data_IF_177737180277
#
_entry.id   IF_177737180277
#
_cell.length_a   1.000
_cell.length_b   1.000
_cell.length_c   1.000
_cell.angle_alpha   90.00
_cell.angle_beta   90.00
_cell.angle_gamma   90.00
#
_symmetry.space_group_name_H-M   'P 1'
#
loop_
_entity.id
_entity.type
_entity.pdbx_description
1 polymer ?
#
# COMPACT_ATOMS: atom_id res chain seq x y z
N UNK A 1 19.03 -13.69 -8.09
CA UNK A 1 17.67 -14.20 -7.19
C UNK A 1 16.40 -13.59 -7.91
N UNK A 2 15.33 -13.77 -7.56
CA UNK A 2 14.00 -13.50 -7.88
C UNK A 2 13.88 -11.84 -8.03
N UNK A 3 14.17 -11.19 -9.48
CA UNK A 3 13.87 -10.00 -9.47
C UNK A 3 13.12 -8.97 -9.30
N UNK A 4 11.82 -9.58 -8.58
CA UNK A 4 10.92 -8.44 -8.51
C UNK A 4 10.37 -8.89 -7.01
N UNK A 5 10.23 -7.79 -6.38
CA UNK A 5 9.62 -7.56 -4.96
C UNK A 5 8.12 -8.36 -4.78
N UNK A 6 7.64 -7.40 -5.60
CA UNK A 6 6.03 -7.46 -6.08
C UNK A 6 6.00 -8.87 -6.33
N UNK A 7 6.48 -9.63 -6.71
CA UNK A 7 6.35 -11.17 -7.66
C UNK A 7 6.63 -11.95 -6.62
N UNK A 8 7.38 -11.55 -5.54
CA UNK A 8 7.41 -12.32 -4.09
C UNK A 8 7.27 -12.18 -2.58
N UNK A 9 6.04 -10.81 -2.71
CA UNK A 9 5.74 -10.90 -1.85
C UNK A 9 4.44 -11.67 -1.31
N UNK A 10 4.45 -12.56 0.04
CA UNK A 10 3.63 -13.21 0.07
C UNK A 10 2.00 -13.03 0.30
N UNK A 11 1.28 -13.67 0.05
CA UNK A 11 -0.31 -12.92 0.04
C UNK A 11 -1.19 -12.96 1.41
N UNK A 12 -0.67 -13.40 2.45
CA UNK A 12 -1.14 -13.24 3.90
C UNK A 12 -0.75 -12.19 4.12
N UNK A 13 0.88 -11.58 3.50
CA UNK A 13 1.14 -9.89 3.86
C UNK A 13 -0.22 -8.83 2.90
N UNK A 14 -0.07 -9.09 1.58
CA UNK A 14 -1.14 -8.26 0.72
C UNK A 14 -2.74 -8.53 1.15
N UNK A 15 -2.80 -9.49 1.83
CA UNK A 15 -4.38 -9.70 1.97
C UNK A 15 -4.46 -8.67 3.73
N UNK A 16 -3.13 -8.57 4.67
CA UNK A 16 -3.29 -7.89 5.36
C UNK A 16 -3.23 -5.87 4.89
N UNK A 17 -2.65 -5.94 4.24
CA UNK A 17 -2.66 -4.21 3.25
C UNK A 17 -4.30 -4.30 2.87
N UNK A 18 -4.41 -5.37 2.40
CA UNK A 18 -5.83 -4.65 1.53
C UNK A 18 -6.78 -4.70 2.86
N UNK A 19 -7.03 -5.49 3.77
CA UNK A 19 -7.65 -5.45 5.52
C UNK A 19 -7.60 -3.86 6.14
N UNK A 20 -6.32 -3.33 5.87
CA UNK A 20 -5.96 -1.97 6.26
C UNK A 20 -6.60 -0.94 5.59
N UNK A 21 -6.33 -1.23 4.32
CA UNK A 21 -6.63 -0.53 3.08
C UNK A 21 -8.53 -0.31 3.09
N UNK A 22 -8.95 -1.27 3.55
CA UNK A 22 -10.15 -0.76 3.65
C UNK A 22 -10.52 -0.26 5.01
N UNK A 23 -10.23 0.22 6.30
CA UNK A 23 -10.14 0.98 7.06
C UNK A 23 -11.00 2.49 6.48
N UNK A 24 -12.68 3.01 7.22
CA UNK A 24 -12.80 4.17 6.97
C UNK A 24 -11.70 5.25 7.19
N UNK A 25 -10.79 5.38 8.12
CA UNK A 25 -9.70 6.61 8.49
C UNK A 25 -8.68 6.07 8.24
N UNK A 26 -8.70 5.23 7.20
CA UNK A 26 -6.93 5.26 6.82
C UNK A 26 -7.12 6.02 5.10
N UNK A 27 -5.74 6.42 4.89
CA UNK A 27 -5.14 6.95 4.17
C UNK A 27 -3.91 5.71 3.60
N UNK A 28 -3.99 4.50 3.04
CA UNK A 28 -3.51 3.73 2.25
C UNK A 28 -2.48 4.17 1.12
N UNK A 29 -1.25 4.27 1.46
CA UNK A 29 0.00 4.85 0.36
C UNK A 29 0.86 2.77 0.07
N UNK A 30 0.78 3.21 -0.88
CA UNK A 30 1.73 2.13 -1.66
C UNK A 30 2.23 2.22 -3.24
N UNK A 31 3.45 1.29 -3.77
CA UNK A 31 3.77 2.26 -5.02
C UNK A 31 3.08 1.18 -5.95
N UNK A 32 2.89 1.74 -7.03
CA UNK A 32 2.23 1.78 -8.55
C UNK A 32 1.92 0.37 -8.78
N UNK A 33 2.93 -0.46 -8.75
CA UNK A 33 3.23 -1.67 -9.23
C UNK A 33 2.00 -2.96 -8.24
N UNK A 34 2.02 -2.59 -7.26
CA UNK A 34 1.09 -3.04 -5.92
C UNK A 34 -0.21 -2.73 -6.36
N UNK A 35 -0.75 -2.25 -7.61
CA UNK A 35 -2.46 -1.69 -6.79
C UNK A 35 -2.78 -3.02 -7.91
N UNK A 36 -2.70 -3.20 -8.51
CA UNK A 36 -3.18 -4.76 -9.49
C UNK A 36 -2.48 -5.91 -8.74
N UNK A 37 -2.05 -6.22 -7.57
CA UNK A 37 -1.27 -7.50 -6.82
C UNK A 37 -2.78 -8.35 -6.62
N UNK A 38 -3.27 -9.07 -6.67
CA UNK A 38 -4.91 -9.98 -6.17
C UNK A 38 -4.02 -10.32 -5.13
N UNK A 39 -4.85 -10.31 -3.66
CA UNK A 39 -5.16 -10.45 -3.01
C UNK A 39 -5.90 -12.09 -2.94
N UNK A 40 -6.54 -12.31 -1.53
CA UNK A 40 -7.79 -13.71 -1.86
C UNK A 40 -8.68 -12.89 -2.34
N UNK A 41 -9.03 -12.31 -2.07
CA UNK A 41 -10.41 -11.31 -2.80
C UNK A 41 -10.56 -10.35 -3.48
N UNK A 42 -9.78 -9.72 -3.44
CA UNK A 42 -9.42 -8.44 -4.28
C UNK A 42 -7.94 -7.70 -4.37
N UNK A 43 -7.81 -6.67 -4.54
CA UNK A 43 -6.90 -5.97 -4.75
C UNK A 43 -6.98 -4.34 -4.39
N UNK A 44 -5.90 -3.42 -4.47
CA UNK A 44 -6.01 -2.28 -4.15
C UNK A 44 -6.75 -1.24 -4.94
N UNK A 45 -6.57 -2.14 -6.07
CA UNK A 45 -7.41 -1.45 -7.31
C UNK A 45 -9.07 -1.17 -7.23
N UNK A 46 -9.56 -2.38 -6.97
CA UNK A 46 -10.89 -2.32 -6.54
C UNK A 46 -10.97 -1.79 -5.43
N UNK A 47 -10.58 -1.58 -3.95
CA UNK A 47 -10.60 -1.08 -2.93
C UNK A 47 -10.37 0.60 -3.14
N UNK A 48 -9.81 1.21 -4.15
CA UNK A 48 -9.92 2.46 -4.57
C UNK A 48 -11.09 2.51 -5.03
N UNK A 49 -11.81 1.64 -6.13
CA UNK A 49 -12.88 1.73 -6.87
C UNK A 49 -14.12 1.74 -6.33
N UNK A 50 -13.76 1.37 -4.44
CA UNK A 50 -15.02 0.95 -4.02
C UNK A 50 -15.15 2.32 -2.84
N UNK A 51 -14.29 3.71 -3.16
CA UNK A 51 -14.03 4.71 -2.28
C UNK A 51 -13.05 4.47 -1.03
N UNK A 52 -12.58 3.57 -1.02
CA UNK A 52 -11.17 3.17 -0.33
C UNK A 52 -9.88 4.32 -0.42
N UNK A 53 -9.59 4.79 0.42
CA UNK A 53 -8.26 5.77 0.18
C UNK A 53 -7.25 5.27 -0.32
N UNK A 54 -6.69 4.93 -1.51
CA UNK A 54 -5.35 4.26 -1.79
C UNK A 54 -4.62 5.68 -2.46
N UNK A 55 -3.73 5.84 -1.68
CA UNK A 55 -2.99 6.80 -3.12
C UNK A 55 -1.62 6.06 -3.32
N UNK A 56 -1.47 6.23 -4.65
CA UNK A 56 0.10 6.04 -5.28
C UNK A 56 0.93 7.10 -4.45
N UNK A 57 2.58 6.19 -3.96
CA UNK A 57 3.21 7.28 -4.11
C UNK A 57 4.77 6.64 -4.34
N UNK A 58 5.94 7.61 -4.81
CA UNK A 58 7.01 7.04 -5.55
C UNK A 58 7.84 7.06 -4.56
N UNK A 59 7.54 7.71 -3.25
CA UNK A 59 8.85 7.19 -1.94
C UNK A 59 8.27 7.06 -0.77
N UNK A 60 8.59 6.72 -0.02
CA UNK A 60 8.10 6.90 2.13
C UNK A 60 7.54 7.83 2.26
N UNK A 61 8.62 9.03 1.94
CA UNK A 61 8.46 10.33 2.47
C UNK A 61 7.33 10.97 1.48
N UNK A 62 6.53 10.55 0.35
CA UNK A 62 5.58 11.27 0.14
C UNK A 62 4.38 10.58 1.44
N UNK A 63 4.28 9.32 2.10
CA UNK A 63 3.43 9.21 2.79
C UNK A 63 3.53 10.09 4.20
N UNK A 64 4.91 10.52 4.21
CA UNK A 64 5.01 11.39 5.89
C UNK A 64 4.57 12.70 5.53
N UNK A 65 4.67 13.32 4.17
CA UNK A 65 3.99 14.55 3.52
C UNK A 65 2.50 14.49 3.38
N UNK A 66 1.67 13.42 3.09
CA UNK A 66 0.22 13.04 3.16
C UNK A 66 -0.12 13.05 4.65
N UNK A 67 0.84 12.38 5.87
CA UNK A 67 0.39 12.05 6.98
C UNK A 67 0.18 13.46 7.58
N UNK A 68 1.53 14.59 7.05
CA UNK A 68 1.36 16.05 7.79
C UNK A 68 0.17 16.59 7.50
N UNK A 69 -0.53 16.95 6.04
CA UNK A 69 -1.50 17.10 5.18
C UNK A 69 -2.79 16.83 6.42
N UNK A 70 -2.79 15.43 6.69
CA UNK A 70 -4.19 14.94 6.87
C UNK A 70 -3.97 14.44 8.83
N UNK A 71 -4.23 15.62 9.37
CA UNK A 71 -3.47 14.77 10.95
C UNK A 71 -4.37 14.31 11.53
N UNK A 72 -5.80 13.84 10.99
CA UNK A 72 -7.17 13.14 11.77
C UNK A 72 -7.20 11.75 10.98
N UNK A 73 -5.98 12.11 10.23
CA UNK A 73 -6.23 10.47 9.34
C UNK A 73 -5.06 9.42 9.87
N UNK A 74 -5.22 8.07 9.96
CA UNK A 74 -3.89 7.27 9.90
C UNK A 74 -3.29 6.73 8.73
N UNK A 75 -2.04 7.35 8.34
CA UNK A 75 -1.54 7.02 7.17
C UNK A 75 -0.80 5.28 7.06
N UNK A 76 -0.69 5.27 6.18
CA UNK A 76 -0.03 3.71 6.34
C UNK A 76 0.32 3.69 4.94
N UNK A 77 2.22 3.55 5.05
CA UNK A 77 2.95 2.79 3.87
C UNK A 77 2.86 1.81 3.75
N UNK A 78 2.68 0.76 2.84
CA UNK A 78 3.23 -0.40 2.52
C UNK A 78 4.53 -0.55 1.95
N UNK A 79 5.59 -1.05 2.17
CA UNK A 79 6.54 -0.83 1.79
C UNK A 79 6.97 -2.05 1.55
N UNK A 80 7.13 -2.16 -0.15
CA UNK A 80 7.35 -3.52 -0.48
C UNK A 80 8.75 -3.30 -1.25
N UNK A 81 9.67 -4.18 -0.82
CA UNK A 81 11.18 -3.92 -1.61
C UNK A 81 11.96 -4.98 -1.22
N UNK A 82 13.23 -5.15 -2.03
CA UNK A 82 14.42 -6.12 -1.27
C UNK A 82 15.15 -4.88 -0.15
N UNK A 83 16.40 -5.41 0.31
CA UNK A 83 17.20 -5.05 1.07
C UNK A 83 17.53 -3.41 1.15
N UNK A 84 17.58 -2.97 -0.25
CA UNK A 84 18.16 -1.59 -0.64
C UNK A 84 16.82 -0.47 -0.42
N UNK A 85 15.87 -0.85 -0.60
CA UNK A 85 14.83 -0.12 0.36
C UNK A 85 14.20 0.17 1.50
N UNK A 86 15.46 -0.49 2.61
CA UNK A 86 15.43 -0.01 3.89
C UNK A 86 16.85 0.93 3.82
N UNK A 87 16.09 2.29 4.41
CA UNK A 87 17.07 3.33 4.61
C UNK A 87 18.35 2.89 5.86
#
# INVERSE_FOLDING_TARGET
GPGCPVCVTPLEQIDRALAIAQQPNVIFCSFGDMLRVPGSSQDLFAIRAAGGQVKTVYSPLDAVNIARQNPDKQVVFFAIGFETTTP
#
